data_IF_562759134385
#
_entry.id   IF_562759134385
#
_cell.length_a   1.000
_cell.length_b   1.000
_cell.length_c   1.000
_cell.angle_alpha   90.00
_cell.angle_beta   90.00
_cell.angle_gamma   90.00
#
_symmetry.space_group_name_H-M   'P 1'
#
loop_
_entity.id
_entity.type
_entity.pdbx_description
1 polymer ?
#
# COMPACT_ATOMS: atom_id res chain seq x y z
N UNK A 1 -10.67 12.14 -33.58
CA UNK A 1 -9.30 11.43 -33.98
C UNK A 1 -8.86 11.41 -32.91
N UNK A 2 -8.87 12.60 -31.98
CA UNK A 2 -7.70 12.60 -30.99
C UNK A 2 -8.29 11.85 -29.66
N UNK A 3 -7.44 11.66 -28.76
CA UNK A 3 -8.05 11.12 -27.73
C UNK A 3 -7.19 10.24 -26.79
N UNK A 4 -6.50 9.09 -27.40
CA UNK A 4 -5.88 7.89 -26.79
C UNK A 4 -3.98 8.64 -26.85
N UNK A 5 -4.07 8.70 -28.55
CA UNK A 5 -2.62 9.15 -29.36
C UNK A 5 -2.00 10.28 -28.48
N UNK A 6 -2.88 11.53 -28.47
CA UNK A 6 -2.72 12.80 -27.72
C UNK A 6 -2.01 12.70 -26.36
N UNK A 7 -2.92 11.45 -25.54
CA UNK A 7 -2.42 11.71 -24.00
C UNK A 7 -1.08 10.72 -24.27
N UNK A 8 -1.03 9.65 -24.93
CA UNK A 8 0.32 8.46 -25.36
C UNK A 8 1.38 9.57 -25.52
N UNK A 9 1.28 10.75 -26.30
CA UNK A 9 2.47 11.26 -26.67
C UNK A 9 2.43 12.42 -25.50
N UNK A 10 1.60 13.11 -24.96
CA UNK A 10 2.26 13.75 -23.27
C UNK A 10 2.52 12.78 -22.30
N UNK A 11 2.11 12.08 -22.07
CA UNK A 11 2.73 10.52 -21.28
C UNK A 11 4.30 10.50 -21.52
N UNK A 12 4.57 10.32 -22.87
CA UNK A 12 6.08 9.89 -22.42
C UNK A 12 6.90 11.32 -22.35
N UNK A 13 6.44 12.46 -22.64
CA UNK A 13 7.16 13.98 -22.26
C UNK A 13 7.57 13.98 -21.05
N UNK A 14 6.32 13.47 -20.16
CA UNK A 14 6.13 13.54 -18.98
C UNK A 14 7.03 12.23 -18.00
N UNK A 15 7.06 10.91 -18.96
CA UNK A 15 8.34 10.46 -18.40
C UNK A 15 9.88 10.62 -18.78
N UNK A 16 10.10 11.50 -19.88
CA UNK A 16 11.14 12.48 -20.19
C UNK A 16 11.88 13.15 -18.92
N UNK A 17 10.87 14.01 -18.49
CA UNK A 17 10.86 14.66 -17.63
C UNK A 17 11.57 14.26 -16.26
N UNK A 18 10.79 13.61 -16.00
CA UNK A 18 10.50 13.02 -14.76
C UNK A 18 11.27 12.05 -14.80
N UNK A 19 11.71 11.10 -15.37
CA UNK A 19 12.57 10.07 -15.74
C UNK A 19 11.18 8.34 -15.22
N UNK A 20 11.79 7.33 -15.93
CA UNK A 20 10.90 6.04 -15.48
C UNK A 20 10.85 5.65 -14.00
N UNK A 21 12.02 5.88 -13.42
CA UNK A 21 11.84 5.58 -11.97
C UNK A 21 11.03 6.79 -10.77
N UNK A 22 11.32 8.05 -11.08
CA UNK A 22 10.14 9.13 -10.94
C UNK A 22 8.17 8.80 -10.68
N UNK A 23 7.91 8.41 -11.66
CA UNK A 23 6.61 7.69 -12.07
C UNK A 23 6.08 6.69 -11.04
N UNK A 24 6.48 5.89 -11.27
CA UNK A 24 6.73 4.72 -9.67
C UNK A 24 6.79 5.08 -8.16
N UNK A 25 7.34 6.45 -8.49
CA UNK A 25 7.90 6.28 -6.86
C UNK A 25 7.24 7.18 -6.41
N UNK A 26 6.80 7.81 -7.44
CA UNK A 26 4.99 9.05 -7.15
C UNK A 26 4.33 8.75 -7.01
N UNK A 27 3.78 7.55 -7.91
CA UNK A 27 2.84 6.98 -7.65
C UNK A 27 2.41 6.00 -6.54
N UNK A 28 3.44 5.05 -5.98
CA UNK A 28 4.17 4.77 -4.64
C UNK A 28 3.86 5.57 -3.46
N UNK A 29 4.47 6.74 -3.55
CA UNK A 29 4.25 7.96 -2.47
C UNK A 29 2.60 7.96 -2.12
N UNK A 30 2.33 8.55 -2.78
CA UNK A 30 0.90 9.11 -3.14
C UNK A 30 -0.57 8.34 -3.29
N UNK A 31 -0.17 6.94 -3.45
CA UNK A 31 -0.60 5.47 -2.96
C UNK A 31 -0.37 5.37 -1.66
N UNK A 32 0.35 5.12 -0.83
CA UNK A 32 -0.07 4.63 0.65
C UNK A 32 -0.59 6.34 1.51
N UNK A 33 -0.49 7.96 0.97
CA UNK A 33 -0.94 8.63 1.70
C UNK A 33 -2.21 8.59 1.04
N UNK A 34 -2.62 8.29 0.16
CA UNK A 34 -3.89 8.23 -0.65
C UNK A 34 -4.68 6.84 0.26
N UNK A 35 -4.22 6.19 0.37
CA UNK A 35 -4.64 4.76 0.97
C UNK A 35 -5.21 5.02 2.97
N UNK A 36 -4.50 6.14 3.45
CA UNK A 36 -4.07 6.46 4.91
C UNK A 36 -5.68 7.56 4.72
N UNK A 37 -5.78 8.34 4.05
CA UNK A 37 -6.85 9.20 4.12
C UNK A 37 -8.34 8.45 3.49
N UNK A 38 -8.33 7.59 2.37
CA UNK A 38 -8.92 6.64 2.31
C UNK A 38 -9.39 5.66 3.45
N UNK A 39 -9.14 5.25 4.32
CA UNK A 39 -9.25 4.55 5.31
C UNK A 39 -10.11 5.22 6.27
N UNK A 40 -9.32 6.24 6.64
CA UNK A 40 -9.98 7.95 7.24
C UNK A 40 -10.97 7.95 6.91
N UNK A 41 -11.32 8.79 5.72
CA UNK A 41 -12.24 9.15 5.05
C UNK A 41 -13.51 7.96 4.95
N UNK A 42 -13.24 6.28 5.18
CA UNK A 42 -13.95 5.40 5.03
C UNK A 42 -14.75 5.56 6.50
N UNK A 43 -14.02 5.41 7.67
CA UNK A 43 -14.47 5.32 8.60
C UNK A 43 -15.45 7.04 9.06
N UNK A 44 -15.56 7.96 8.44
CA UNK A 44 -16.07 9.28 8.77
C UNK A 44 -17.55 8.73 7.90
N UNK A 45 -17.31 8.50 6.93
CA UNK A 45 -18.53 8.09 6.10
C UNK A 45 -19.30 6.70 6.79
N UNK A 46 -18.64 5.69 7.87
CA UNK A 46 -19.07 4.64 7.93
C UNK A 46 -19.61 5.12 9.52
N UNK A 47 -19.44 6.28 10.21
CA UNK A 47 -19.64 7.02 11.58
C UNK A 47 -21.15 7.57 10.89
N UNK A 48 -21.51 7.95 9.99
CA UNK A 48 -22.77 8.58 9.61
C UNK A 48 -24.17 7.65 8.73
N UNK A 49 -23.42 6.14 8.58
CA UNK A 49 -24.55 5.15 8.65
C UNK A 49 -23.68 3.74 9.21
N UNK A 50 -24.55 3.33 10.42
CA UNK A 50 -24.60 1.87 10.81
C UNK A 50 -24.52 0.74 10.45
N UNK A 51 -23.45 0.24 9.99
CA UNK A 51 -23.41 -0.67 9.24
C UNK A 51 -21.98 -1.60 9.31
N UNK A 52 -22.52 -2.70 10.11
CA UNK A 52 -20.91 -3.47 10.70
C UNK A 52 -20.33 -4.17 9.44
N UNK A 53 -19.06 -4.13 9.22
CA UNK A 53 -18.52 -4.55 8.34
C UNK A 53 -17.71 -5.49 8.64
N UNK A 54 -18.78 -6.72 8.77
CA UNK A 54 -18.48 -8.04 8.26
C UNK A 54 -16.74 -8.88 7.98
N UNK A 55 -16.03 -8.78 9.00
CA UNK A 55 -15.18 -9.56 8.65
C UNK A 55 -14.96 -9.99 7.34
N UNK A 56 -14.19 -9.29 6.67
CA UNK A 56 -13.33 -9.83 5.16
C UNK A 56 -12.19 -11.12 5.96
N UNK A 57 -12.80 -12.54 6.18
CA UNK A 57 -11.81 -13.31 5.69
C UNK A 57 -10.81 -13.07 4.91
N UNK A 58 -9.48 -13.04 5.69
CA UNK A 58 -8.10 -13.60 5.14
C UNK A 58 -8.22 -14.92 4.39
N UNK A 59 -8.28 -15.08 2.88
CA UNK A 59 -7.92 -15.99 2.25
C UNK A 59 -6.34 -16.05 2.15
N UNK A 60 -5.51 -16.56 2.90
CA UNK A 60 -4.20 -16.81 2.58
C UNK A 60 -3.35 -17.33 3.92
N UNK A 61 -3.53 -18.58 3.93
CA UNK A 61 -2.70 -19.32 4.69
C UNK A 61 -1.14 -18.63 4.45
N UNK A 62 -0.34 -18.29 5.68
CA UNK A 62 1.25 -18.13 5.62
C UNK A 62 1.35 -17.70 7.35
N UNK A 63 1.90 -18.79 8.16
CA UNK A 63 2.88 -19.10 9.00
C UNK A 63 3.21 -20.57 8.62
N UNK A 64 4.71 -21.04 8.35
CA UNK A 64 5.13 -20.63 9.73
C UNK A 64 6.98 -20.06 9.21
N UNK A 65 7.24 -18.86 9.85
CA UNK A 65 8.30 -18.45 9.93
C UNK A 65 8.74 -17.68 10.98
N UNK A 66 8.65 -18.54 12.47
CA UNK A 66 9.07 -18.27 13.53
C UNK A 66 11.10 -17.59 13.31
N UNK A 67 11.11 -16.11 13.24
CA UNK A 67 12.25 -15.68 13.60
C UNK A 67 12.50 -15.90 15.30
N UNK A 68 13.52 -16.91 15.18
CA UNK A 68 14.05 -17.52 16.48
C UNK A 68 15.42 -16.33 16.66
N UNK A 69 15.03 -15.09 16.92
CA UNK A 69 15.74 -14.04 17.67
C UNK A 69 16.09 -14.49 18.61
N UNK A 70 17.31 -14.90 18.74
CA UNK A 70 18.34 -15.39 20.03
C UNK A 70 18.04 -14.50 21.21
N UNK A 71 17.20 -15.42 22.07
CA UNK A 71 17.28 -15.04 23.51
C UNK A 71 18.81 -15.58 24.03
N UNK A 72 19.63 -14.97 24.19
CA UNK A 72 20.84 -15.25 24.85
C UNK A 72 20.26 -15.48 26.55
N UNK A 73 19.67 -16.82 26.53
CA UNK A 73 19.43 -17.59 27.69
C UNK A 73 20.73 -18.58 27.66
N UNK A 74 21.42 -17.66 28.80
CA UNK A 74 22.99 -17.93 29.66
C UNK A 74 22.49 -19.07 30.76
N UNK A 75 22.51 -20.83 30.30
CA UNK A 75 22.60 -21.61 31.36
C UNK A 75 23.50 -21.40 32.43
N UNK A 76 23.56 -21.45 33.44
CA UNK A 76 24.14 -22.09 34.50
C UNK A 76 25.36 -21.85 34.52
N UNK A 77 26.07 -21.79 35.43
CA UNK A 77 27.17 -22.44 35.84
C UNK A 77 27.22 -22.06 37.91
N UNK A 78 26.90 -23.25 38.55
CA UNK A 78 27.21 -23.75 39.86
C UNK A 78 28.64 -23.46 39.58
#
# INVERSE_FOLDING_TARGET
MFGISEIAIFLVIVILIFGAKKLPELARSLGKSARILKSEAKAMKADGSSSIPAHRTRPGADMPGVIRGTATEKPEAR
#
